data_IF_307453362289
#
_entry.id   IF_307453362289
#
_cell.length_a   1.000
_cell.length_b   1.000
_cell.length_c   1.000
_cell.angle_alpha   90.00
_cell.angle_beta   90.00
_cell.angle_gamma   90.00
#
_symmetry.space_group_name_H-M   'P 1'
#
loop_
_entity.id
_entity.type
_entity.pdbx_description
1 polymer ?
#
# COMPACT_ATOMS: atom_id res chain seq x y z
N UNK A 1 -1.75 8.80 -10.47
CA UNK A 1 -1.06 7.56 -10.09
C UNK A 1 -1.84 6.19 -10.64
N UNK A 2 -2.96 6.16 -9.86
CA UNK A 2 -3.85 5.09 -10.29
C UNK A 2 -4.52 5.15 -11.78
N UNK A 3 -4.79 6.29 -12.01
CA UNK A 3 -5.38 6.17 -13.64
C UNK A 3 -4.55 5.92 -14.23
N UNK A 4 -2.71 6.36 -14.35
CA UNK A 4 -2.05 5.33 -15.50
C UNK A 4 -1.32 4.05 -14.94
N UNK A 5 -1.58 3.53 -13.82
CA UNK A 5 -2.17 2.00 -13.97
C UNK A 5 -2.97 1.28 -14.63
N UNK A 6 -4.19 1.89 -14.60
CA UNK A 6 -5.02 1.04 -14.98
C UNK A 6 -5.07 1.10 -16.59
N UNK A 7 -4.53 2.73 -17.25
CA UNK A 7 -4.06 3.29 -18.69
C UNK A 7 -3.33 1.67 -18.75
N UNK A 8 -2.06 1.32 -18.32
CA UNK A 8 -1.40 0.77 -18.51
C UNK A 8 -2.14 -1.45 -18.26
N UNK A 9 -3.32 -1.17 -18.29
CA UNK A 9 -3.40 -2.88 -18.04
C UNK A 9 -3.65 -3.27 -16.68
N UNK A 10 -2.67 -2.45 -15.59
CA UNK A 10 -2.42 -2.52 -14.14
C UNK A 10 -3.56 -3.04 -13.65
N UNK A 11 -4.12 -3.86 -13.01
CA UNK A 11 -4.90 -4.18 -11.68
C UNK A 11 -4.65 -2.99 -10.61
N UNK A 12 -5.52 -2.50 -9.67
CA UNK A 12 -5.20 -1.30 -8.78
C UNK A 12 -6.01 -2.05 -7.58
N UNK A 13 -5.22 -2.58 -6.59
CA UNK A 13 -5.59 -3.08 -5.09
C UNK A 13 -5.12 -2.08 -4.18
N UNK A 14 -6.28 -1.80 -3.60
CA UNK A 14 -5.73 -1.00 -1.94
C UNK A 14 -6.35 -1.31 -0.64
N UNK A 15 -4.96 -2.00 0.37
CA UNK A 15 -6.17 -2.31 1.36
C UNK A 15 -6.70 -1.19 2.05
N UNK A 16 -7.91 -1.58 2.97
CA UNK A 16 -8.72 -0.76 3.49
C UNK A 16 -8.63 -0.19 4.45
N UNK A 17 -7.11 -0.43 5.11
CA UNK A 17 -6.24 0.92 6.16
C UNK A 17 -6.01 2.34 5.26
N UNK A 18 -5.47 2.00 3.94
CA UNK A 18 -5.30 3.12 3.10
C UNK A 18 -6.16 4.29 2.82
N UNK A 19 -7.56 3.70 2.95
CA UNK A 19 -9.13 4.14 2.86
C UNK A 19 -9.02 5.00 4.04
N UNK A 20 -8.54 4.88 5.53
CA UNK A 20 -8.65 5.63 6.38
C UNK A 20 -7.81 6.33 6.68
N UNK A 21 -6.62 6.50 5.95
CA UNK A 21 -5.63 7.61 5.99
C UNK A 21 -5.79 8.50 4.73
N UNK A 22 -6.67 7.90 4.14
CA UNK A 22 -6.87 9.31 2.38
C UNK A 22 -7.22 9.92 2.96
N UNK A 23 -8.97 9.11 3.36
CA UNK A 23 -10.34 9.76 3.84
C UNK A 23 -9.86 11.15 4.91
N UNK A 24 -9.19 10.72 5.96
CA UNK A 24 -8.68 11.91 7.29
C UNK A 24 -7.61 13.18 6.11
N UNK A 25 -7.51 12.75 5.32
CA UNK A 25 -6.59 14.10 4.71
C UNK A 25 -7.22 14.91 4.02
N UNK A 26 -8.40 15.28 4.22
CA UNK A 26 -9.57 16.54 4.04
C UNK A 26 -10.02 15.95 2.72
N UNK A 27 -9.94 15.11 1.79
CA UNK A 27 -10.31 15.13 0.24
C UNK A 27 -12.29 15.70 0.10
N UNK A 28 -12.08 16.54 -0.86
CA UNK A 28 -13.50 16.19 -1.19
C UNK A 28 -14.02 15.37 -1.94
N UNK A 29 -15.38 15.17 -1.68
CA UNK A 29 -16.32 14.12 -1.70
C UNK A 29 -16.52 13.40 -2.93
N UNK A 30 -16.24 14.37 -4.68
CA UNK A 30 -16.08 14.24 -5.58
C UNK A 30 -14.63 13.45 -6.30
N UNK A 31 -13.64 14.21 -5.67
CA UNK A 31 -12.40 13.51 -5.29
C UNK A 31 -12.03 12.15 -5.18
N UNK A 32 -12.57 11.56 -3.55
CA UNK A 32 -12.93 10.55 -2.96
C UNK A 32 -13.47 9.46 -4.03
N UNK A 33 -14.77 9.75 -4.19
CA UNK A 33 -15.80 9.21 -5.41
C UNK A 33 -14.69 8.63 -6.84
N UNK A 34 -14.16 9.65 -7.28
CA UNK A 34 -13.58 9.48 -7.96
C UNK A 34 -12.20 8.38 -8.17
N UNK A 35 -11.96 8.35 -6.96
CA UNK A 35 -10.46 7.60 -6.68
C UNK A 35 -11.33 6.15 -6.41
N UNK A 36 -12.26 5.95 -5.61
CA UNK A 36 -12.23 4.96 -5.20
C UNK A 36 -12.86 4.11 -6.56
N UNK A 37 -13.90 4.66 -7.32
CA UNK A 37 -14.07 3.96 -8.57
C UNK A 37 -13.05 3.26 -9.54
N UNK A 38 -11.76 3.89 -9.13
CA UNK A 38 -10.51 4.18 -10.19
C UNK A 38 -10.02 2.70 -9.35
N UNK A 39 -9.96 1.65 -8.29
CA UNK A 39 -9.82 0.89 -7.65
C UNK A 39 -10.62 -0.48 -8.29
N UNK A 40 -9.71 -1.67 -8.11
CA UNK A 40 -10.85 -2.58 -8.68
C UNK A 40 -10.79 -3.19 -7.58
N UNK A 41 -9.93 -3.40 -6.41
CA UNK A 41 -10.17 -4.16 -5.31
C UNK A 41 -9.63 -3.46 -4.00
N UNK A 42 -10.76 -3.55 -3.05
CA UNK A 42 -10.60 -3.27 -1.57
C UNK A 42 -10.16 -4.70 -1.06
N UNK A 43 -8.46 -4.56 0.27
CA UNK A 43 -8.35 -5.93 0.62
C UNK A 43 -8.62 -5.59 2.31
N UNK A 44 -9.29 -6.02 2.77
CA UNK A 44 -9.49 -6.15 4.25
C UNK A 44 -8.15 -6.70 4.72
N UNK A 45 -7.62 -6.18 5.96
CA UNK A 45 -6.73 -6.76 6.65
C UNK A 45 -6.65 -7.94 7.13
N UNK A 46 -6.56 -9.11 7.08
CA UNK A 46 -6.10 -9.99 7.41
C UNK A 46 -4.76 -10.24 9.48
N UNK A 47 -5.42 -10.63 9.68
CA UNK A 47 -4.66 -11.08 11.51
C UNK A 47 -3.42 -11.26 10.74
N UNK A 48 -3.09 -12.34 9.86
CA UNK A 48 -1.63 -12.89 9.57
C UNK A 48 -0.66 -11.83 8.49
N UNK A 49 -1.33 -10.89 7.81
CA UNK A 49 -1.07 -9.60 7.49
C UNK A 49 -0.85 -8.31 8.21
N UNK A 50 -1.75 -8.29 9.08
CA UNK A 50 -1.56 -7.14 10.78
C UNK A 50 -0.17 -8.02 11.38
N UNK A 51 0.29 -9.01 11.74
CA UNK A 51 1.05 -9.69 12.48
C UNK A 51 2.70 -9.77 11.75
N UNK A 52 2.57 -9.43 10.38
CA UNK A 52 3.28 -9.30 9.65
C UNK A 52 4.12 -8.22 9.53
N UNK A 53 3.31 -7.35 9.25
CA UNK A 53 3.25 -6.03 9.27
C UNK A 53 3.86 -5.56 10.30
N UNK A 54 3.64 -5.75 11.86
CA UNK A 54 3.95 -5.48 12.88
C UNK A 54 5.59 -5.81 13.12
N UNK A 55 5.41 -7.25 12.67
CA UNK A 55 7.27 -7.80 12.65
C UNK A 55 8.27 -6.75 11.70
N UNK A 56 7.71 -6.01 11.05
CA UNK A 56 8.44 -4.74 9.52
C UNK A 56 8.58 -3.81 10.40
N UNK A 57 7.73 -3.49 11.05
CA UNK A 57 7.75 -2.45 12.20
C UNK A 57 8.86 -2.53 13.03
N UNK A 58 8.96 -3.77 13.83
CA UNK A 58 10.13 -3.60 14.65
C UNK A 58 11.47 -3.81 14.15
N UNK A 59 11.48 -4.35 12.62
CA UNK A 59 12.85 -4.85 12.33
C UNK A 59 13.24 -2.92 11.85
N UNK A 60 12.51 -2.11 11.13
CA UNK A 60 12.73 -0.97 11.17
C UNK A 60 12.52 0.40 11.69
N UNK A 61 11.94 0.24 13.00
CA UNK A 61 11.99 1.38 14.34
C UNK A 61 10.68 2.35 13.41
N UNK A 62 10.13 2.25 12.08
CA UNK A 62 9.19 2.86 11.69
C UNK A 62 8.15 2.74 12.42
N UNK A 63 7.24 3.47 12.60
CA UNK A 63 6.17 3.82 13.46
C UNK A 63 4.80 3.58 12.41
N UNK A 64 4.81 3.89 10.84
CA UNK A 64 3.42 4.18 9.65
C UNK A 64 3.05 2.86 9.78
N UNK A 65 1.96 2.35 10.71
CA UNK A 65 1.01 0.84 10.68
C UNK A 65 0.42 0.71 9.28
N UNK A 66 -0.09 1.92 8.18
CA UNK A 66 -0.72 1.51 7.30
C UNK A 66 0.54 1.18 6.84
N UNK A 67 1.68 2.01 6.40
CA UNK A 67 2.81 1.44 5.04
C UNK A 67 3.23 0.60 5.45
N UNK A 68 3.45 0.09 6.73
CA UNK A 68 3.79 -1.70 6.90
C UNK A 68 2.67 -2.81 6.34
N UNK A 69 1.41 -2.09 6.53
CA UNK A 69 0.07 -2.87 5.99
C UNK A 69 0.12 -2.97 4.62
N UNK A 70 0.85 -2.03 3.74
CA UNK A 70 1.04 -2.42 2.62
C UNK A 70 2.07 -3.07 1.56
N UNK A 71 2.68 -3.22 2.89
CA UNK A 71 4.20 -3.93 1.84
C UNK A 71 3.95 -5.70 2.65
N UNK A 72 3.42 -5.26 3.69
CA UNK A 72 3.22 -6.83 4.18
C UNK A 72 2.15 -7.63 3.43
N UNK A 73 1.04 -6.97 2.56
CA UNK A 73 0.08 -7.48 1.90
C UNK A 73 0.71 -7.68 0.50
N UNK A 74 1.69 -6.73 -0.26
CA UNK A 74 2.56 -6.79 -1.30
C UNK A 74 3.52 -8.64 -1.47
N UNK A 75 3.56 -8.23 -0.51
CA UNK A 75 4.68 -9.29 -0.12
C UNK A 75 3.59 -10.66 -0.64
N UNK A 76 2.69 -10.87 -0.19
CA UNK A 76 1.68 -11.85 -0.80
C UNK A 76 1.63 -11.97 -2.29
N UNK A 77 2.37 -11.01 -3.38
CA UNK A 77 1.72 -11.25 -4.50
C UNK A 77 3.06 -10.45 -5.27
N UNK A 78 3.29 -10.25 -6.46
CA UNK A 78 4.29 -9.99 -6.89
C UNK A 78 3.49 -8.75 -7.87
N UNK A 79 4.01 -7.44 -6.84
CA UNK A 79 3.47 -6.29 -7.28
C UNK A 79 4.16 -5.38 -7.46
N UNK A 80 3.44 -4.14 -7.84
CA UNK A 80 4.09 -2.69 -7.48
C UNK A 80 3.54 -1.76 -6.28
N UNK A 81 4.26 -1.45 -5.42
CA UNK A 81 3.56 -0.35 -4.53
C UNK A 81 3.73 1.03 -5.29
N UNK A 82 2.49 1.90 -5.25
CA UNK A 82 2.68 3.32 -5.45
C UNK A 82 2.57 3.49 -4.31
N UNK A 83 3.47 5.11 -3.98
CA UNK A 83 3.62 5.66 -2.99
C UNK A 83 3.94 6.81 -2.91
N UNK A 84 3.55 7.78 -2.68
CA UNK A 84 4.39 9.31 -2.20
C UNK A 84 5.84 9.48 -1.54
N UNK A 85 5.79 8.19 -0.40
CA UNK A 85 7.06 8.07 0.78
C UNK A 85 7.82 7.00 0.06
N UNK A 86 8.36 6.75 -0.84
CA UNK A 86 9.26 5.92 -1.48
C UNK A 86 10.27 5.29 -0.58
N UNK A 87 10.95 5.92 0.46
CA UNK A 87 12.31 5.90 1.30
C UNK A 87 11.91 4.81 2.48
N UNK A 88 10.88 5.35 2.65
CA UNK A 88 10.15 4.71 4.10
C UNK A 88 9.52 3.36 3.66
N UNK A 89 8.69 3.11 2.52
CA UNK A 89 8.26 1.81 1.63
C UNK A 89 9.47 0.95 1.55
N UNK A 90 10.26 1.68 0.81
CA UNK A 90 11.53 0.84 0.30
C UNK A 90 12.32 -0.17 1.46
N UNK A 91 12.61 0.93 2.99
CA UNK A 91 12.63 0.75 3.72
C UNK A 91 12.22 -0.76 4.29
N UNK A 92 10.83 -0.82 4.37
CA UNK A 92 10.21 -1.57 4.54
C UNK A 92 10.20 -2.79 4.27
N UNK A 93 10.11 -2.90 2.53
CA UNK A 93 10.18 -3.97 1.75
C UNK A 93 11.97 -4.78 1.92
N UNK A 94 12.92 -4.01 2.15
CA UNK A 94 14.36 -4.10 2.29
C UNK A 94 14.03 -5.47 3.54
N UNK A 95 13.31 -4.61 4.36
CA UNK A 95 13.58 -5.65 5.62
C UNK A 95 12.59 -6.51 6.17
N UNK A 96 11.54 -6.83 4.91
CA UNK A 96 11.43 -7.96 4.50
C UNK A 96 11.93 -9.06 4.40
N UNK A 97 13.19 -8.97 3.76
CA UNK A 97 13.45 -10.05 3.08
C UNK A 97 13.03 -10.63 2.35
N UNK A 98 11.79 -10.86 2.24
CA UNK A 98 10.81 -11.76 0.81
C UNK A 98 10.42 -10.98 -0.19
N UNK A 99 10.74 -9.69 -0.25
CA UNK A 99 10.51 -8.55 -0.95
C UNK A 99 10.64 -8.65 -2.85
N UNK A 100 11.35 -9.73 -2.63
CA UNK A 100 11.53 -10.48 -4.10
C UNK A 100 10.59 -10.16 -5.42
N UNK A 101 10.25 -9.36 -6.35
CA UNK A 101 9.13 -9.21 -7.22
C UNK A 101 8.41 -7.63 -6.42
N UNK A 102 8.64 -7.43 -5.49
CA UNK A 102 8.08 -5.99 -5.23
C UNK A 102 8.69 -4.65 -5.27
N UNK A 103 8.27 -4.23 -6.30
CA UNK A 103 8.86 -3.09 -7.23
C UNK A 103 8.25 -1.83 -6.20
N UNK A 104 9.15 -1.02 -5.98
CA UNK A 104 8.27 0.92 -6.13
C UNK A 104 8.19 1.85 -6.29
N UNK A 105 7.37 2.13 -6.78
CA UNK A 105 6.97 3.31 -7.52
C UNK A 105 6.67 4.64 -7.03
N UNK A 106 7.41 5.61 -6.64
CA UNK A 106 7.35 7.13 -6.44
C UNK A 106 6.22 7.37 -7.51
N UNK A 107 4.93 8.24 -6.68
CA UNK A 107 3.71 8.91 -7.49
C UNK A 107 3.88 9.99 -7.21
#
# INVERSE_FOLDING_TARGET
AIRRARRKGRRVVVPTPVVAQVHRGGWDRASMDRTLKAVDTFLETSLDTAMHAGVLLGRTDLTHAVDAIVVAEASNSLTTILTSDPDDIGRLVEADGAGRGVYVEAV
#
